data_IF_738573453096
#
_entry.id   IF_738573453096
#
_cell.length_a   1.000
_cell.length_b   1.000
_cell.length_c   1.000
_cell.angle_alpha   90.00
_cell.angle_beta   90.00
_cell.angle_gamma   90.00
#
_symmetry.space_group_name_H-M   'P 1'
#
loop_
_entity.id
_entity.type
_entity.pdbx_description
1 polymer ?
#
# COMPACT_ATOMS: atom_id res chain seq x y z
N UNK A 1 3.29 -9.78 11.66
CA UNK A 1 1.90 -9.80 11.27
C UNK A 1 1.95 -9.42 9.93
N UNK A 2 0.96 -9.07 9.21
CA UNK A 2 0.33 -9.42 7.75
C UNK A 2 -0.15 -7.90 7.92
N UNK A 3 0.26 -7.16 7.44
CA UNK A 3 0.14 -5.41 7.26
C UNK A 3 -0.28 -4.65 5.91
N UNK A 4 -1.46 -4.28 5.68
CA UNK A 4 -1.46 -3.51 4.53
C UNK A 4 -1.90 -2.21 4.59
N UNK A 5 -1.18 -0.97 4.10
CA UNK A 5 -1.40 0.77 4.39
C UNK A 5 -2.22 0.31 2.83
N UNK A 6 -3.51 0.90 3.05
CA UNK A 6 -4.39 1.40 1.69
C UNK A 6 -4.14 2.90 1.68
N UNK A 7 -3.70 3.28 0.15
CA UNK A 7 -2.97 4.90 0.15
C UNK A 7 -3.23 5.07 -0.97
N UNK A 8 -4.08 6.34 -1.51
CA UNK A 8 -4.47 7.22 -2.42
C UNK A 8 -3.31 7.19 -3.76
N UNK A 9 -1.75 7.44 -3.44
CA UNK A 9 -1.06 7.61 -3.78
C UNK A 9 0.08 7.43 -2.93
N UNK A 10 1.71 6.96 -3.25
CA UNK A 10 3.13 7.24 -2.54
C UNK A 10 4.26 8.16 -3.39
N UNK A 11 3.77 9.48 -3.36
CA UNK A 11 4.38 10.75 -3.89
C UNK A 11 5.02 11.18 -2.55
N UNK A 12 6.22 12.22 -2.87
CA UNK A 12 6.97 12.85 -2.38
C UNK A 12 6.84 13.86 -2.87
N UNK A 13 5.72 14.85 -2.84
CA UNK A 13 4.84 15.55 -2.62
C UNK A 13 4.70 16.92 -1.74
N UNK A 14 5.56 16.21 -0.66
CA UNK A 14 4.76 17.16 0.70
C UNK A 14 3.62 16.86 1.64
N UNK A 15 3.15 15.44 1.01
CA UNK A 15 1.98 15.06 1.76
C UNK A 15 2.22 14.63 3.40
N UNK A 16 2.22 15.13 4.45
CA UNK A 16 2.74 14.49 5.63
C UNK A 16 2.34 12.91 6.03
N UNK A 17 0.75 13.11 5.54
CA UNK A 17 0.38 11.77 5.69
C UNK A 17 0.69 11.03 4.97
N UNK A 18 1.06 10.82 3.68
CA UNK A 18 2.33 10.10 3.14
C UNK A 18 3.49 9.43 3.23
N UNK A 19 3.88 10.79 3.86
CA UNK A 19 5.44 10.51 4.36
C UNK A 19 5.40 9.55 5.78
N UNK A 20 4.22 9.97 6.82
CA UNK A 20 4.31 8.95 7.88
C UNK A 20 3.90 7.50 7.83
N UNK A 21 2.74 7.24 6.71
CA UNK A 21 2.46 6.35 6.53
C UNK A 21 3.66 5.12 5.88
N UNK A 22 4.48 6.20 5.02
CA UNK A 22 5.99 5.22 4.44
C UNK A 22 6.73 5.05 5.06
N UNK A 23 7.18 5.99 5.93
CA UNK A 23 8.21 5.80 7.09
C UNK A 23 7.71 4.61 8.19
N UNK A 24 6.55 4.62 9.03
CA UNK A 24 5.59 3.18 9.58
C UNK A 24 5.88 2.30 8.46
N UNK A 25 5.49 1.83 6.91
CA UNK A 25 5.45 0.71 6.32
C UNK A 25 6.94 0.27 6.81
N UNK A 26 8.02 1.40 6.15
CA UNK A 26 9.38 0.69 6.28
C UNK A 26 9.70 0.28 7.67
N UNK A 27 9.89 0.59 8.86
CA UNK A 27 9.37 0.83 10.02
C UNK A 27 9.23 -0.85 10.51
N UNK A 28 7.60 -1.45 10.35
CA UNK A 28 6.74 -2.55 10.46
C UNK A 28 7.99 -3.39 9.88
N UNK A 29 8.30 -3.60 8.39
CA UNK A 29 9.06 -4.34 7.64
C UNK A 29 10.36 -4.59 8.50
N UNK A 30 10.79 -3.23 8.55
CA UNK A 30 11.92 -3.75 9.62
C UNK A 30 12.32 -4.73 10.60
N UNK A 31 10.56 -4.51 11.15
CA UNK A 31 10.63 -5.24 12.56
C UNK A 31 9.66 -6.51 12.31
N UNK A 32 10.37 -7.13 11.17
CA UNK A 32 10.02 -8.58 10.64
C UNK A 32 8.25 -8.61 10.28
N UNK A 33 7.79 -7.80 10.38
CA UNK A 33 5.95 -7.80 9.80
C UNK A 33 5.99 -8.11 8.09
N UNK A 34 5.21 -8.66 7.29
CA UNK A 34 5.20 -8.37 6.03
C UNK A 34 3.99 -7.34 5.75
N UNK A 35 4.54 -6.36 4.95
CA UNK A 35 3.76 -4.84 5.35
C UNK A 35 3.62 -5.09 3.42
N UNK A 36 2.03 -4.52 2.97
CA UNK A 36 1.84 -4.43 1.83
C UNK A 36 1.30 -2.59 1.75
N UNK A 37 1.82 -1.99 0.43
CA UNK A 37 0.89 -0.89 0.38
C UNK A 37 0.55 -1.02 -0.80
N UNK A 38 -1.10 -0.50 -0.64
CA UNK A 38 -1.98 -0.62 -2.03
C UNK A 38 -2.02 1.16 -2.49
N UNK A 39 -1.89 0.90 -3.50
CA UNK A 39 -2.10 2.54 -3.76
C UNK A 39 -1.63 2.52 -5.53
N UNK A 40 -2.24 4.34 -6.03
CA UNK A 40 -1.90 4.32 -6.99
C UNK A 40 -0.37 4.23 -7.81
N UNK A 41 0.52 4.03 -6.90
CA UNK A 41 1.91 4.15 -7.08
C UNK A 41 2.69 5.66 -7.06
N UNK A 42 3.55 5.94 -7.15
CA UNK A 42 4.20 7.05 -7.06
C UNK A 42 5.88 6.88 -6.65
N UNK A 43 6.77 8.00 -6.35
CA UNK A 43 8.18 8.26 -6.59
C UNK A 43 8.53 7.27 -4.96
N UNK A 44 7.69 6.75 -4.15
CA UNK A 44 7.90 6.05 -3.09
C UNK A 44 8.39 4.56 -3.22
N UNK A 45 7.70 4.06 -4.47
CA UNK A 45 8.02 2.49 -4.58
C UNK A 45 8.98 2.27 -4.75
N UNK A 46 10.06 2.87 -5.40
CA UNK A 46 11.90 2.51 -4.71
C UNK A 46 11.89 2.24 -3.34
N UNK A 47 11.62 3.21 -2.60
CA UNK A 47 11.72 3.25 -1.15
C UNK A 47 10.94 1.84 -0.51
N UNK A 48 10.12 1.58 -0.90
CA UNK A 48 9.23 0.64 -0.08
C UNK A 48 9.81 -0.69 -0.35
N UNK A 49 10.48 -0.74 -1.55
CA UNK A 49 10.64 -1.93 -1.92
C UNK A 49 12.22 -2.56 -1.62
N UNK A 50 12.69 -1.41 -1.30
CA UNK A 50 13.93 -1.26 -0.66
C UNK A 50 14.23 -2.06 0.95
N UNK A 51 12.81 -1.47 1.77
CA UNK A 51 12.37 -2.27 3.11
C UNK A 51 12.07 -3.35 3.38
N UNK A 52 11.75 -4.03 1.62
CA UNK A 52 10.97 -5.18 1.98
C UNK A 52 9.61 -5.35 1.71
N UNK A 53 9.12 -3.60 1.94
CA UNK A 53 7.56 -3.72 1.34
C UNK A 53 6.72 -3.97 0.04
N UNK A 54 6.04 -4.51 0.32
CA UNK A 54 5.28 -4.75 -1.17
C UNK A 54 4.45 -3.65 -1.34
N UNK A 55 5.10 -3.25 -2.72
CA UNK A 55 4.06 -2.22 -3.39
C UNK A 55 2.78 -3.04 -4.47
N UNK A 56 1.36 -2.89 -4.22
CA UNK A 56 0.13 -3.38 -5.11
C UNK A 56 -0.76 -2.35 -5.81
N UNK A 57 -0.40 -2.02 -6.71
CA UNK A 57 -1.17 -0.56 -7.76
C UNK A 57 -2.41 -0.73 -7.70
N UNK A 58 -3.17 0.03 -6.78
CA UNK A 58 -4.88 -0.20 -6.91
C UNK A 58 -4.79 1.50 -7.47
N UNK A 59 -6.22 1.53 -8.17
CA UNK A 59 -6.23 2.77 -9.05
C UNK A 59 -7.78 3.40 -8.31
N UNK A 60 -7.97 4.00 -7.32
CA UNK A 60 -8.79 4.70 -6.11
C UNK A 60 -9.57 5.62 -7.26
N UNK A 61 -9.82 5.90 -8.17
CA UNK A 61 -10.32 6.76 -9.08
C UNK A 61 -11.55 6.96 -9.13
N UNK A 62 -12.28 7.76 -9.14
CA UNK A 62 -13.68 7.61 -8.71
C UNK A 62 -14.78 7.62 -9.95
N UNK A 63 -14.23 6.34 -10.52
CA UNK A 63 -15.08 5.80 -12.04
C UNK A 63 -15.38 4.19 -11.89
N UNK A 64 -16.44 4.03 -12.10
CA UNK A 64 -17.52 2.51 -11.25
C UNK A 64 -16.57 1.55 -11.75
N UNK A 65 -16.18 1.44 -13.06
CA UNK A 65 -15.63 0.37 -13.34
C UNK A 65 -13.93 0.67 -12.61
N UNK A 66 -13.33 1.28 -12.54
CA UNK A 66 -12.33 0.80 -11.69
C UNK A 66 -12.11 1.32 -10.31
N UNK A 67 -13.28 1.37 -9.61
CA UNK A 67 -13.47 1.17 -8.30
C UNK A 67 -13.84 -0.27 -7.59
N UNK A 68 -14.76 -1.21 -9.72
CA UNK A 68 -14.82 -2.42 -8.82
C UNK A 68 -13.64 -3.32 -9.66
N UNK A 69 -12.79 -2.68 -10.21
CA UNK A 69 -11.32 -3.38 -10.29
C UNK A 69 -10.26 -3.32 -8.85
N UNK A 70 -10.44 -1.97 -8.63
CA UNK A 70 -9.92 -1.68 -7.10
C UNK A 70 -10.48 -2.49 -6.11
N UNK A 71 -11.72 -2.74 -5.82
CA UNK A 71 -12.45 -3.48 -5.14
C UNK A 71 -11.92 -5.39 -4.98
N UNK A 72 -12.04 -5.46 -6.15
CA UNK A 72 -11.57 -6.66 -6.49
C UNK A 72 -10.22 -7.21 -5.98
N UNK A 73 -9.21 -6.28 -6.58
CA UNK A 73 -8.06 -6.34 -6.42
C UNK A 73 -7.50 -6.44 -5.06
N UNK A 74 -8.41 -5.27 -4.39
CA UNK A 74 -7.94 -5.68 -2.84
C UNK A 74 -8.86 -6.45 -2.32
N UNK A 75 -9.70 -7.37 -2.49
CA UNK A 75 -10.19 -8.64 -2.01
C UNK A 75 -9.30 -9.56 -1.96
N UNK A 76 -8.78 -10.15 -3.36
CA UNK A 76 -7.75 -10.82 -3.44
C UNK A 76 -6.72 -10.63 -2.76
N UNK A 77 -6.44 -9.34 -2.75
CA UNK A 77 -5.02 -9.42 -2.03
C UNK A 77 -5.73 -9.69 -0.45
N UNK A 78 -6.12 -9.16 -0.09
CA UNK A 78 -6.66 -9.78 1.78
C UNK A 78 -7.05 -10.90 1.58
N UNK A 79 -7.50 -12.05 1.15
CA UNK A 79 -7.38 -12.91 1.06
C UNK A 79 -6.76 -13.90 0.97
N UNK A 80 -5.67 -13.38 -0.31
CA UNK A 80 -4.34 -14.46 -0.23
C UNK A 80 -3.43 -13.98 0.46
N UNK A 81 -3.50 -13.02 0.35
CA UNK A 81 -1.94 -12.55 1.86
C UNK A 81 -2.81 -12.99 3.07
N UNK A 82 -3.71 -12.96 3.32
CA UNK A 82 -4.57 -13.34 4.83
C UNK A 82 -4.23 -12.47 5.73
N UNK A 83 -4.32 -11.12 5.38
CA UNK A 83 -3.75 -9.55 5.78
C UNK A 83 -4.71 -9.27 7.18
N UNK A 84 -3.91 -8.92 8.12
CA UNK A 84 -4.50 -8.86 10.04
C UNK A 84 -5.26 -7.63 9.91
N UNK A 85 -4.66 -6.30 9.78
CA UNK A 85 -4.46 -5.17 9.76
C UNK A 85 -4.57 -4.56 8.38
N UNK A 86 -5.87 -3.42 8.24
CA UNK A 86 -5.48 -2.45 7.31
C UNK A 86 -5.30 -0.95 7.48
#
# INVERSE_FOLDING_TARGET
>A
MRLLHLLNHVDQIGNGIVNVAVDLACVQAREGHQVWVASRGGSYETLLAAHGVRHVRIDQERRPLTLLRALSTLRALLRDERIEIV
#
